data_IF_866829211224
#
_entry.id   IF_866829211224
#
_cell.length_a   1.000
_cell.length_b   1.000
_cell.length_c   1.000
_cell.angle_alpha   90.00
_cell.angle_beta   90.00
_cell.angle_gamma   90.00
#
_symmetry.space_group_name_H-M   'P 1'
#
loop_
_entity.id
_entity.type
_entity.pdbx_description
1 polymer ?
#
# COMPACT_ATOMS: atom_id res chain seq x y z
N UNK A 1 49.84 -17.19 -12.14
CA UNK A 1 49.03 -17.83 -11.43
C UNK A 1 48.80 -16.93 -10.28
N UNK A 2 47.51 -16.45 -10.05
CA UNK A 2 47.12 -15.45 -9.05
C UNK A 2 46.22 -16.20 -8.19
N UNK A 3 46.65 -16.61 -7.08
CA UNK A 3 46.19 -17.08 -5.85
C UNK A 3 44.68 -15.99 -5.67
N UNK A 4 43.72 -16.35 -5.74
CA UNK A 4 42.73 -16.18 -5.10
C UNK A 4 42.24 -16.09 -4.08
N UNK A 5 42.45 -15.08 -3.45
CA UNK A 5 42.65 -14.99 -1.93
C UNK A 5 41.00 -15.39 -1.33
N UNK A 6 41.06 -16.76 -0.50
CA UNK A 6 40.08 -17.01 0.52
C UNK A 6 39.25 -16.08 0.99
N UNK A 7 38.10 -15.47 0.56
CA UNK A 7 37.88 -14.90 1.94
C UNK A 7 37.33 -14.82 3.01
N UNK A 8 37.92 -14.19 4.11
CA UNK A 8 38.14 -13.90 4.97
C UNK A 8 36.95 -14.45 5.84
N UNK A 9 36.83 -15.13 7.26
CA UNK A 9 35.60 -15.50 8.00
C UNK A 9 34.47 -14.31 8.48
N UNK A 10 35.05 -13.66 8.15
CA UNK A 10 34.31 -11.86 8.15
C UNK A 10 33.66 -11.82 7.47
N UNK A 11 34.00 -11.71 6.12
CA UNK A 11 33.13 -11.86 4.48
C UNK A 11 32.29 -12.97 4.50
N UNK A 12 31.93 -13.97 5.30
CA UNK A 12 31.11 -14.58 5.10
C UNK A 12 29.91 -14.53 5.75
N UNK A 13 28.91 -14.15 4.62
CA UNK A 13 27.25 -13.86 5.02
C UNK A 13 26.64 -14.46 5.47
N UNK A 14 26.77 -15.49 5.82
CA UNK A 14 26.00 -16.82 6.81
C UNK A 14 27.41 -16.13 8.41
N UNK A 15 28.21 -16.37 8.70
CA UNK A 15 28.90 -16.47 9.80
C UNK A 15 28.57 -14.66 9.94
N UNK A 16 28.61 -13.41 9.67
CA UNK A 16 27.87 -12.06 9.53
C UNK A 16 26.84 -12.29 10.41
N UNK A 17 25.63 -13.18 9.42
CA UNK A 17 24.52 -13.33 10.28
C UNK A 17 24.14 -13.96 11.37
N UNK A 18 25.01 -15.40 11.55
CA UNK A 18 25.31 -15.99 12.79
C UNK A 18 25.96 -14.35 14.41
N UNK A 19 26.52 -13.80 13.57
CA UNK A 19 27.15 -13.36 14.60
C UNK A 19 26.78 -11.84 15.14
N UNK A 20 26.32 -11.02 13.90
CA UNK A 20 25.71 -9.79 13.84
C UNK A 20 24.07 -9.91 13.75
N UNK A 21 23.52 -10.19 13.47
CA UNK A 21 22.00 -9.84 13.34
C UNK A 21 21.66 -9.81 12.13
N UNK A 22 20.64 -10.32 11.02
CA UNK A 22 20.13 -9.87 10.14
C UNK A 22 20.29 -8.75 9.50
N UNK A 23 20.05 -7.85 10.60
CA UNK A 23 19.61 -6.34 10.38
C UNK A 23 21.01 -5.79 10.22
N UNK A 24 22.01 -5.91 10.48
CA UNK A 24 23.57 -5.65 9.84
C UNK A 24 24.01 -6.00 8.57
N UNK A 25 23.06 -6.95 7.74
CA UNK A 25 23.91 -7.55 6.65
C UNK A 25 22.82 -6.67 5.34
N UNK A 26 23.79 -6.27 4.62
CA UNK A 26 23.02 -5.89 3.03
C UNK A 26 21.80 -6.96 2.26
N UNK A 27 20.87 -6.53 1.36
CA UNK A 27 20.08 -7.02 0.65
C UNK A 27 20.94 -8.30 -0.26
N UNK A 28 21.83 -7.45 -0.60
CA UNK A 28 22.71 -9.04 -1.70
C UNK A 28 23.45 -10.21 -0.33
N UNK A 29 23.75 -9.40 0.44
CA UNK A 29 24.29 -10.55 1.41
C UNK A 29 23.32 -11.49 1.86
N UNK A 30 21.80 -10.76 2.43
CA UNK A 30 20.51 -12.00 2.52
C UNK A 30 20.63 -12.30 1.90
N UNK A 31 20.16 -12.49 0.27
CA UNK A 31 20.34 -13.15 -1.31
C UNK A 31 21.32 -13.96 -1.01
N UNK A 32 22.22 -13.76 -0.52
CA UNK A 32 23.59 -14.77 -0.89
C UNK A 32 23.47 -16.06 0.39
N UNK A 33 22.92 -15.69 1.98
CA UNK A 33 22.42 -16.66 2.32
C UNK A 33 21.92 -17.68 2.12
N UNK A 34 20.47 -17.00 1.46
CA UNK A 34 19.38 -17.67 0.96
C UNK A 34 19.90 -18.80 -0.58
N UNK A 35 20.30 -18.11 -1.50
CA UNK A 35 20.80 -19.31 -2.51
C UNK A 35 21.66 -20.21 -2.05
N UNK A 36 22.77 -19.27 -0.87
CA UNK A 36 23.72 -20.88 -0.31
C UNK A 36 24.78 -20.86 -1.29
N UNK A 37 24.62 -21.17 -2.61
CA UNK A 37 26.22 -21.17 -3.66
C UNK A 37 25.93 -21.07 -4.31
N UNK A 38 26.96 -20.31 -5.10
CA UNK A 38 26.52 -20.10 -6.90
C UNK A 38 26.59 -21.22 -7.47
N UNK A 39 26.66 -20.90 -8.93
CA UNK A 39 27.41 -22.03 -9.83
C UNK A 39 28.37 -22.18 -10.48
N UNK A 40 28.83 -23.36 -11.01
CA UNK A 40 29.85 -23.32 -11.60
C UNK A 40 30.35 -22.59 -12.56
N UNK A 41 29.88 -21.74 -12.79
CA UNK A 41 30.13 -20.37 -13.71
C UNK A 41 29.99 -18.70 -13.15
N UNK A 42 29.33 -19.16 -11.73
CA UNK A 42 29.10 -17.81 -11.04
C UNK A 42 29.05 -18.15 -9.73
N UNK A 43 29.87 -16.67 -9.01
CA UNK A 43 30.17 -16.92 -7.56
C UNK A 43 28.78 -16.36 -7.24
N UNK A 44 28.70 -16.96 -5.87
CA UNK A 44 26.98 -16.20 -4.88
C UNK A 44 26.84 -14.87 -5.01
N UNK A 45 28.17 -14.46 -4.45
CA UNK A 45 28.23 -12.69 -4.36
C UNK A 45 27.63 -12.22 -5.50
N UNK A 46 28.56 -12.48 -6.64
CA UNK A 46 28.24 -11.57 -8.25
C UNK A 46 26.69 -12.05 -8.61
N UNK A 47 26.03 -13.35 -8.01
CA UNK A 47 24.66 -13.74 -8.22
C UNK A 47 24.28 -12.69 -6.99
N UNK A 48 23.94 -12.86 -6.21
CA UNK A 48 23.50 -12.16 -5.17
C UNK A 48 22.93 -10.17 -5.24
N UNK A 49 24.64 -9.84 -5.87
CA UNK A 49 24.23 -8.40 -5.83
C UNK A 49 23.68 -8.19 -6.85
N UNK A 50 23.93 -8.62 -8.52
CA UNK A 50 22.88 -8.55 -9.27
C UNK A 50 21.23 -8.89 -9.33
N UNK A 51 21.20 -9.46 -8.41
CA UNK A 51 19.47 -10.18 -8.40
C UNK A 51 19.16 -8.45 -7.19
N UNK A 52 20.12 -8.17 -6.11
CA UNK A 52 19.94 -6.76 -4.99
C UNK A 52 19.65 -5.80 -5.98
N UNK A 53 20.12 -5.53 -7.03
CA UNK A 53 20.26 -4.51 -8.07
C UNK A 53 19.21 -4.53 -8.66
N UNK A 54 18.30 -5.28 -9.21
CA UNK A 54 16.88 -5.41 -9.81
C UNK A 54 16.30 -5.22 -8.90
N UNK A 55 16.26 -4.97 -7.60
CA UNK A 55 15.20 -4.53 -5.91
C UNK A 55 14.26 -5.29 -5.96
N UNK A 56 14.53 -5.94 -5.12
CA UNK A 56 13.61 -6.59 -3.94
C UNK A 56 11.78 -6.75 -4.47
N UNK A 57 11.38 -5.74 -4.63
CA UNK A 57 9.80 -5.64 -4.82
C UNK A 57 9.34 -6.62 -6.38
N UNK A 58 10.88 -6.02 -7.23
CA UNK A 58 10.70 -6.74 -8.53
C UNK A 58 11.11 -8.42 -9.01
N UNK A 59 12.45 -8.99 -7.64
CA UNK A 59 12.27 -10.19 -7.55
C UNK A 59 10.68 -10.75 -7.06
N UNK A 60 9.90 -10.11 -5.88
CA UNK A 60 9.21 -10.66 -5.45
C UNK A 60 7.93 -11.09 -6.00
N UNK A 61 7.51 -9.79 -7.38
CA UNK A 61 6.59 -10.22 -8.18
C UNK A 61 7.02 -10.59 -9.41
N UNK A 62 8.06 -11.58 -9.83
CA UNK A 62 8.64 -12.37 -10.59
C UNK A 62 8.02 -13.45 -10.91
N UNK A 63 7.58 -13.95 -11.94
CA UNK A 63 7.21 -15.42 -12.20
C UNK A 63 8.21 -16.60 -12.28
N UNK A 64 8.25 -17.10 -11.77
CA UNK A 64 9.21 -18.77 -11.05
C UNK A 64 9.83 -18.46 -11.76
N UNK A 65 9.06 -19.21 -13.06
CA UNK A 65 10.08 -19.72 -14.40
C UNK A 65 10.36 -18.43 -15.15
N UNK A 66 10.40 -17.43 -15.03
CA UNK A 66 11.22 -16.26 -15.67
C UNK A 66 12.26 -15.94 -14.46
N UNK A 67 11.96 -16.31 -13.08
CA UNK A 67 13.31 -15.76 -11.83
C UNK A 67 14.41 -16.84 -12.34
N UNK A 68 13.62 -18.15 -12.69
CA UNK A 68 14.73 -19.27 -12.63
C UNK A 68 16.13 -19.18 -13.94
N UNK A 69 15.45 -18.61 -15.12
CA UNK A 69 15.95 -18.49 -16.76
C UNK A 69 17.10 -17.57 -16.19
N UNK A 70 17.45 -16.70 -15.11
CA UNK A 70 18.41 -15.73 -14.74
C UNK A 70 19.81 -16.70 -14.58
N UNK A 71 20.43 -16.48 -15.40
CA UNK A 71 22.21 -17.10 -15.42
C UNK A 71 22.30 -17.46 -13.96
N UNK A 72 22.43 -18.81 -13.40
CA UNK A 72 23.63 -19.30 -12.59
C UNK A 72 22.35 -19.69 -11.22
N UNK A 73 21.27 -19.24 -11.57
CA UNK A 73 20.11 -18.94 -10.65
C UNK A 73 19.49 -21.09 -10.10
N UNK A 74 18.50 -21.30 -11.58
CA UNK A 74 17.90 -22.08 -11.71
C UNK A 74 16.86 -22.00 -10.64
N UNK A 75 15.82 -23.06 -11.14
CA UNK A 75 14.57 -23.13 -10.61
C UNK A 75 14.46 -22.97 -9.24
N UNK A 76 15.18 -24.47 -8.59
CA UNK A 76 15.58 -24.49 -6.53
C UNK A 76 15.64 -23.28 -6.26
N UNK A 77 16.61 -22.73 -6.74
CA UNK A 77 16.94 -21.51 -6.01
C UNK A 77 15.94 -20.12 -6.44
N UNK A 78 15.18 -20.22 -7.64
CA UNK A 78 14.63 -19.57 -7.31
C UNK A 78 12.97 -19.63 -6.31
N UNK A 79 12.31 -20.50 -6.50
CA UNK A 79 11.49 -20.73 -5.45
C UNK A 79 12.04 -20.23 -3.93
N UNK A 80 13.42 -20.97 -3.93
CA UNK A 80 13.66 -20.38 -2.61
C UNK A 80 13.36 -19.02 -2.18
N UNK A 81 14.02 -18.05 -3.11
CA UNK A 81 14.24 -16.84 -2.76
C UNK A 81 12.54 -16.22 -2.90
N UNK A 82 11.80 -17.02 -3.53
CA UNK A 82 9.89 -16.77 -3.61
C UNK A 82 9.40 -16.99 -2.23
N UNK A 83 9.66 -18.29 -2.16
CA UNK A 83 9.28 -18.72 -0.50
C UNK A 83 9.62 -17.50 0.54
N UNK A 84 10.87 -17.02 0.59
CA UNK A 84 11.50 -16.49 1.89
C UNK A 84 10.79 -15.12 1.46
N UNK A 85 10.42 -14.23 0.49
CA UNK A 85 9.28 -13.04 0.09
C UNK A 85 7.90 -13.71 0.84
N UNK A 86 7.43 -14.69 0.33
CA UNK A 86 6.04 -14.59 0.55
C UNK A 86 5.91 -15.11 2.24
N UNK A 87 7.35 -15.53 2.92
CA UNK A 87 7.34 -15.68 4.68
C UNK A 87 6.97 -14.21 5.07
N UNK A 88 8.01 -13.12 4.55
CA UNK A 88 7.72 -11.90 4.85
C UNK A 88 6.64 -11.06 4.88
N UNK A 89 6.00 -11.70 3.51
CA UNK A 89 4.44 -10.99 3.03
C UNK A 89 3.62 -11.42 4.16
N UNK A 90 3.57 -12.84 5.19
CA UNK A 90 3.05 -13.43 5.99
C UNK A 90 3.13 -12.90 7.07
N UNK A 91 4.38 -12.58 7.50
CA UNK A 91 5.04 -12.01 9.11
C UNK A 91 4.40 -10.60 8.90
N UNK A 92 4.48 -9.99 7.94
CA UNK A 92 4.15 -8.44 8.00
C UNK A 92 2.48 -8.14 8.03
N UNK A 93 1.88 -8.93 7.51
CA UNK A 93 -0.01 -9.59 7.81
C UNK A 93 -0.01 -10.00 9.01
N UNK A 94 0.31 -10.63 9.94
CA UNK A 94 0.28 -11.39 11.17
C UNK A 94 0.91 -9.90 11.83
N UNK A 95 1.59 -9.18 11.84
CA UNK A 95 2.45 -8.49 12.74
C UNK A 95 1.33 -6.81 12.64
N UNK A 96 0.55 -6.89 11.30
CA UNK A 96 -0.32 -5.80 11.01
C UNK A 96 -1.08 -5.70 11.86
N UNK A 97 -1.22 -4.17 12.76
CA UNK A 97 -2.55 -3.96 13.77
C UNK A 97 -4.01 -4.12 12.57
N UNK A 98 -5.06 -4.92 13.65
CA UNK A 98 -6.17 -5.08 12.54
C UNK A 98 -7.00 -3.73 12.02
N UNK A 99 -7.15 -3.96 10.68
CA UNK A 99 -7.84 -2.89 10.12
C UNK A 99 -9.26 -2.56 11.19
N UNK A 100 -8.83 -1.34 11.31
CA UNK A 100 -10.45 -0.61 11.67
C UNK A 100 -11.65 -0.90 11.21
N UNK A 101 -12.83 -1.12 11.78
CA UNK A 101 -13.85 -1.13 11.20
C UNK A 101 -14.58 -0.40 11.36
N UNK A 102 -15.02 0.08 10.04
CA UNK A 102 -15.70 1.66 9.74
C UNK A 102 -17.07 1.76 9.03
N UNK A 103 -17.86 0.90 9.91
CA UNK A 103 -19.41 0.35 9.60
C UNK A 103 -20.18 1.38 9.65
N UNK A 104 -19.99 2.28 10.67
CA UNK A 104 -20.72 4.05 10.99
C UNK A 104 -20.34 4.96 10.58
N UNK A 105 -21.03 5.92 10.43
CA UNK A 105 -20.61 7.34 10.17
C UNK A 105 -19.42 8.27 10.97
N UNK A 106 -20.14 7.57 12.36
CA UNK A 106 -19.46 7.80 13.52
C UNK A 106 -17.70 7.47 13.69
N UNK A 107 -17.39 5.93 13.22
CA UNK A 107 -16.06 5.48 13.48
C UNK A 107 -15.29 5.71 12.38
N UNK A 108 -16.33 6.45 10.71
CA UNK A 108 -15.62 6.92 9.49
C UNK A 108 -15.21 8.65 10.07
N UNK A 109 -15.82 9.11 10.72
CA UNK A 109 -15.72 10.60 10.99
C UNK A 109 -14.27 10.23 12.30
N UNK A 110 -14.52 9.70 12.99
CA UNK A 110 -13.76 9.58 14.13
C UNK A 110 -12.62 9.00 13.58
N UNK A 111 -12.14 8.44 12.73
CA UNK A 111 -10.94 8.19 11.60
C UNK A 111 -10.20 9.32 11.17
N UNK A 112 -11.25 9.91 10.35
CA UNK A 112 -11.40 11.36 9.37
C UNK A 112 -10.59 12.95 10.15
N UNK A 113 -11.92 12.63 11.07
CA UNK A 113 -11.11 14.43 11.88
C UNK A 113 -10.24 14.42 12.35
N UNK A 114 -9.36 13.52 13.01
CA UNK A 114 -7.90 13.85 13.38
C UNK A 114 -6.93 14.20 12.54
N UNK A 115 -7.26 13.76 11.16
CA UNK A 115 -6.38 13.75 10.14
C UNK A 115 -6.48 15.11 9.05
N UNK A 116 -7.80 15.20 9.26
CA UNK A 116 -8.44 16.10 7.79
C UNK A 116 -8.99 17.16 8.34
N UNK A 117 -9.75 17.25 9.52
CA UNK A 117 -10.60 18.58 9.91
C UNK A 117 -9.94 19.65 9.52
N UNK A 118 -8.39 19.98 10.81
CA UNK A 118 -7.84 21.03 10.42
C UNK A 118 -6.94 21.79 9.28
N UNK A 119 -7.03 20.83 8.29
CA UNK A 119 -6.58 21.36 6.66
C UNK A 119 -6.64 22.71 6.38
N UNK A 120 -6.01 23.72 6.00
CA UNK A 120 -6.67 25.14 6.23
C UNK A 120 -7.16 25.11 4.48
N UNK A 121 -7.07 24.18 3.53
CA UNK A 121 -7.82 24.30 1.85
C UNK A 121 -8.70 22.78 2.59
N UNK A 122 -9.55 22.87 1.32
CA UNK A 122 -10.70 22.08 1.03
C UNK A 122 -9.86 20.57 0.87
N UNK A 123 -9.96 19.18 0.99
CA UNK A 123 -9.14 18.67 0.76
C UNK A 123 -10.62 17.07 0.58
N UNK A 124 -10.55 16.56 -0.97
CA UNK A 124 -11.08 15.67 -1.21
C UNK A 124 -10.41 14.12 -1.29
N UNK A 125 -11.26 13.53 -0.69
CA UNK A 125 -10.54 12.33 -0.30
C UNK A 125 -11.43 10.68 -0.22
N UNK A 126 -11.21 9.23 -0.17
CA UNK A 126 -11.41 8.50 -0.51
C UNK A 126 -11.28 7.45 0.99
N UNK A 127 -11.64 7.06 1.25
CA UNK A 127 -11.73 5.46 1.94
C UNK A 127 -12.01 4.60 1.62
N UNK A 128 -10.74 3.08 1.21
CA UNK A 128 -11.70 2.70 0.54
C UNK A 128 -11.99 1.42 2.20
N UNK A 129 -12.86 0.21 1.39
CA UNK A 129 -13.50 -0.59 2.78
C UNK A 129 -13.49 -2.11 1.84
N UNK A 130 -13.49 -3.03 2.66
CA UNK A 130 -13.70 -4.08 2.52
C UNK A 130 -15.22 -4.86 2.55
N UNK A 131 -15.58 -6.30 2.40
CA UNK A 131 -16.97 -6.13 2.08
C UNK A 131 -17.40 -6.81 3.73
N UNK A 132 -16.24 -6.20 4.68
CA UNK A 132 -16.74 -6.38 6.34
C UNK A 132 -16.85 -4.90 6.51
N UNK A 133 -16.46 -4.09 5.78
CA UNK A 133 -16.08 -2.23 6.35
C UNK A 133 -14.47 -1.98 7.06
N UNK A 134 -13.90 -3.15 6.60
CA UNK A 134 -12.71 -2.73 7.25
C UNK A 134 -12.01 -1.74 6.25
N UNK A 135 -10.96 -1.16 6.98
CA UNK A 135 -10.43 0.05 5.96
C UNK A 135 -8.77 -0.74 5.39
N UNK A 136 -9.29 -0.79 3.81
CA UNK A 136 -7.83 -0.65 2.97
C UNK A 136 -7.16 0.03 3.01
N UNK A 137 -7.40 1.04 2.91
CA UNK A 137 -6.62 2.41 2.00
C UNK A 137 -7.28 3.68 2.45
N UNK A 138 -6.58 4.83 2.46
CA UNK A 138 -7.06 5.66 2.78
C UNK A 138 -5.99 7.00 1.46
N UNK A 139 -7.06 7.72 0.68
CA UNK A 139 -6.35 8.18 0.00
C UNK A 139 -6.91 9.79 -0.75
N UNK A 140 -5.67 10.73 -0.35
CA UNK A 140 -6.70 12.46 -1.05
C UNK A 140 -6.68 12.05 -2.47
N UNK A 141 -7.38 12.46 -2.81
CA UNK A 141 -7.69 12.39 -4.47
C UNK A 141 -7.62 14.27 -5.20
N UNK A 142 -7.74 15.17 -4.05
CA UNK A 142 -7.69 16.78 -4.82
C UNK A 142 -7.39 17.53 -2.69
N UNK A 143 -6.76 18.64 -3.53
CA UNK A 143 -6.55 19.86 -2.83
C UNK A 143 -6.78 20.70 -3.36
N UNK A 144 -7.50 21.38 -3.03
CA UNK A 144 -7.99 22.98 -2.98
C UNK A 144 -7.08 24.11 -3.21
N UNK A 145 -6.92 25.21 -4.13
CA UNK A 145 -7.16 26.53 -3.62
C UNK A 145 -8.15 27.33 -3.04
N UNK A 146 -8.17 28.80 -3.08
CA UNK A 146 -9.62 29.29 -2.78
C UNK A 146 -10.55 28.97 -3.11
N UNK A 147 -10.81 28.58 -4.55
CA UNK A 147 -11.97 28.30 -4.89
C UNK A 147 -12.32 26.53 -5.07
N UNK A 148 -13.25 25.80 -4.69
CA UNK A 148 -13.71 24.43 -5.13
C UNK A 148 -12.88 23.56 -5.53
N UNK A 149 -12.46 22.47 -5.19
CA UNK A 149 -11.66 21.45 -5.80
C UNK A 149 -12.92 20.69 -6.71
N UNK A 150 -12.38 20.69 -8.29
CA UNK A 150 -12.92 20.10 -9.52
C UNK A 150 -12.48 18.40 -9.22
N UNK A 151 -13.42 17.91 -8.52
CA UNK A 151 -13.42 16.10 -8.62
C UNK A 151 -13.92 15.96 -9.47
N UNK A 152 -13.64 15.09 -10.23
CA UNK A 152 -14.53 14.02 -11.15
C UNK A 152 -14.42 12.49 -10.88
N UNK A 153 -16.32 11.95 -10.83
CA UNK A 153 -15.85 10.68 -10.81
C UNK A 153 -14.84 9.76 -11.17
N UNK A 154 -14.22 9.75 -12.48
CA UNK A 154 -13.01 9.25 -12.44
C UNK A 154 -11.74 9.46 -11.63
N UNK A 155 -11.12 10.57 -11.59
CA UNK A 155 -10.28 10.71 -10.40
C UNK A 155 -10.47 10.04 -8.81
N UNK A 156 -11.72 9.95 -8.58
CA UNK A 156 -11.98 8.95 -7.10
C UNK A 156 -11.65 7.45 -7.40
N UNK A 157 -12.83 7.31 -8.23
CA UNK A 157 -12.35 5.56 -8.50
C UNK A 157 -11.18 5.20 -9.07
N UNK A 158 -10.63 6.08 -9.71
CA UNK A 158 -8.94 5.65 -9.88
C UNK A 158 -7.74 5.69 -8.92
N UNK A 159 -8.43 6.48 -7.95
CA UNK A 159 -7.48 6.37 -6.37
C UNK A 159 -7.93 5.12 -6.30
N UNK A 160 -9.43 4.59 -5.65
CA UNK A 160 -9.82 3.55 -4.71
C UNK A 160 -9.52 1.88 -5.27
N UNK A 161 -9.26 2.54 -7.19
CA UNK A 161 -8.91 1.14 -7.80
C UNK A 161 -7.62 -0.07 -7.28
N UNK A 162 -6.64 0.73 -7.12
CA UNK A 162 -5.27 0.07 -6.42
C UNK A 162 -5.28 -0.21 -4.61
N UNK A 163 -7.07 -0.10 -4.47
CA UNK A 163 -7.10 -1.08 -2.51
C UNK A 163 -8.15 -2.44 -3.10
N UNK A 164 -8.36 -2.76 -4.57
CA UNK A 164 -8.99 -3.04 -4.75
C UNK A 164 -10.37 -3.42 -3.90
N UNK A 165 -11.07 -2.22 -3.80
CA UNK A 165 -12.37 -1.82 -2.41
C UNK A 165 -13.76 -2.41 -2.86
N UNK A 166 -14.00 -3.05 -2.32
CA UNK A 166 -15.95 -3.50 -1.93
C UNK A 166 -16.95 -2.26 -2.49
N UNK A 167 -16.06 -1.27 -1.76
CA UNK A 167 -16.82 0.07 -1.32
C UNK A 167 -16.02 1.30 -1.02
N UNK A 168 -16.57 2.71 -1.31
CA UNK A 168 -15.76 3.74 -0.81
C UNK A 168 -16.86 4.40 0.26
N UNK A 169 -16.13 5.35 0.91
CA UNK A 169 -16.37 6.02 1.72
C UNK A 169 -16.26 7.79 0.93
N UNK A 170 -16.44 8.67 0.44
CA UNK A 170 -16.11 9.83 0.21
C UNK A 170 -15.72 10.78 1.17
N UNK A 171 -15.20 11.30 1.11
CA UNK A 171 -15.36 12.46 2.43
C UNK A 171 -14.44 13.58 1.68
N UNK A 172 -14.88 15.05 2.32
CA UNK A 172 -13.59 16.03 2.38
C UNK A 172 -14.16 17.15 3.51
N UNK A 173 -13.47 18.25 3.54
CA UNK A 173 -12.71 19.31 4.94
C UNK A 173 -13.98 20.47 4.48
N UNK A 174 -14.23 21.28 5.56
CA UNK A 174 -14.72 22.54 4.77
C UNK A 174 -14.15 23.63 6.04
N UNK A 175 -13.07 24.28 5.49
CA UNK A 175 -11.83 25.01 6.16
C UNK A 175 -12.57 26.06 7.13
N UNK A 176 -14.13 26.33 6.71
CA UNK A 176 -14.96 27.50 7.38
C UNK A 176 -15.37 26.69 8.66
N UNK A 177 -15.23 25.09 9.07
CA UNK A 177 -15.81 24.61 10.01
C UNK A 177 -17.25 24.46 10.34
N UNK A 178 -17.99 24.87 9.09
CA UNK A 178 -19.09 23.94 9.43
C UNK A 178 -19.77 23.55 8.43
N UNK A 179 -20.12 21.71 8.80
CA UNK A 179 -20.22 20.77 8.10
C UNK A 179 -21.15 20.23 7.29
N UNK A 180 -22.04 21.54 6.84
CA UNK A 180 -23.12 21.23 5.74
C UNK A 180 -22.98 20.95 4.90
N UNK A 181 -23.50 19.90 4.11
CA UNK A 181 -23.37 19.88 2.65
C UNK A 181 -23.72 20.96 1.66
N UNK A 182 -23.05 21.20 0.84
CA UNK A 182 -23.43 22.30 -0.42
C UNK A 182 -24.17 21.28 -1.60
N UNK A 183 -24.74 22.59 -2.20
CA UNK A 183 -25.08 22.04 -3.37
C UNK A 183 -24.34 20.86 -4.50
N UNK A 184 -23.34 21.38 -4.70
CA UNK A 184 -22.23 21.29 -5.09
C UNK A 184 -21.66 19.34 -4.76
N UNK A 185 -21.75 19.67 -3.26
CA UNK A 185 -21.05 18.23 -2.69
C UNK A 185 -22.52 17.34 -3.28
N UNK A 186 -24.06 17.61 -2.78
CA UNK A 186 -24.99 16.88 -3.07
C UNK A 186 -25.06 16.22 -4.78
N UNK A 187 -24.49 17.10 -6.22
CA UNK A 187 -24.40 16.93 -7.18
C UNK A 187 -23.16 16.04 -7.08
N UNK A 188 -22.29 16.25 -6.59
CA UNK A 188 -20.67 15.34 -6.95
C UNK A 188 -21.28 13.93 -6.24
N UNK A 189 -21.87 13.55 -5.37
CA UNK A 189 -22.06 12.61 -4.57
C UNK A 189 -23.22 11.85 -5.22
N UNK A 190 -24.18 12.37 -6.20
CA UNK A 190 -24.89 11.28 -6.51
C UNK A 190 -24.20 10.78 -8.35
N UNK A 191 -23.52 12.02 -8.43
CA UNK A 191 -22.44 11.68 -9.89
C UNK A 191 -21.50 10.32 -9.08
N UNK A 192 -21.11 10.45 -8.14
CA UNK A 192 -20.04 9.29 -7.55
C UNK A 192 -20.89 8.00 -7.65
N UNK A 193 -21.91 8.34 -6.62
CA UNK A 193 -22.85 6.86 -6.25
C UNK A 193 -23.23 6.32 -7.52
N UNK A 194 -23.91 7.14 -8.73
CA UNK A 194 -23.97 6.06 -10.35
C UNK A 194 -22.49 5.78 -10.74
N UNK A 195 -21.67 5.81 -10.86
CA UNK A 195 -20.61 5.49 -11.07
C UNK A 195 -20.07 4.58 -10.70
N UNK A 196 -20.30 4.58 -9.40
CA UNK A 196 -19.75 3.08 -8.14
C UNK A 196 -20.96 2.10 -8.66
N UNK A 197 -21.73 2.37 -8.57
CA UNK A 197 -22.31 1.44 -9.45
C UNK A 197 -22.18 0.70 -10.34
N UNK A 198 -22.05 1.54 -11.74
CA UNK A 198 -21.64 0.94 -12.86
C UNK A 198 -20.44 -0.08 -12.64
N UNK A 199 -19.44 0.67 -11.80
CA UNK A 199 -17.88 0.02 -11.19
C UNK A 199 -17.74 -1.69 -10.99
N UNK A 200 -19.41 -1.71 -10.06
CA UNK A 200 -19.46 -2.75 -8.92
C UNK A 200 -18.48 -2.45 -7.38
N UNK A 201 -18.18 -1.22 -7.52
CA UNK A 201 -17.94 -0.44 -6.48
C UNK A 201 -18.96 0.99 -5.76
N UNK A 202 -19.34 0.48 -4.46
CA UNK A 202 -20.57 0.76 -4.10
C UNK A 202 -20.29 2.13 -3.02
N UNK A 203 -20.78 3.42 -3.51
CA UNK A 203 -20.53 4.76 -2.48
C UNK A 203 -21.29 4.00 -1.70
N UNK A 204 -20.57 3.93 -0.27
CA UNK A 204 -21.84 3.79 1.21
C UNK A 204 -21.82 5.16 2.06
N UNK A 205 -20.90 6.04 2.02
CA UNK A 205 -21.19 7.63 2.19
C UNK A 205 -20.42 8.16 1.90
N UNK A 206 -21.18 10.17 2.13
CA UNK A 206 -19.74 10.85 1.77
C UNK A 206 -20.25 11.75 3.34
N UNK A 207 -19.18 11.95 4.04
CA UNK A 207 -18.87 12.60 5.32
C UNK A 207 -17.88 13.74 4.88
N UNK A 208 -18.69 14.88 5.21
CA UNK A 208 -18.40 16.35 5.41
C UNK A 208 -17.52 16.49 6.82
N UNK A 209 -16.55 17.18 6.68
CA UNK A 209 -15.46 17.57 8.21
C UNK A 209 -16.08 19.00 8.11
N UNK A 210 -15.97 19.37 9.23
CA UNK A 210 -16.30 20.84 9.95
C UNK A 210 -15.70 20.94 11.04
N UNK A 211 -14.22 21.36 11.22
CA UNK A 211 -13.67 21.94 12.72
C UNK A 211 -13.86 20.34 13.89
N UNK A 212 -14.84 20.50 15.05
CA UNK A 212 -15.15 19.30 15.60
C UNK A 212 -16.48 17.93 15.03
N UNK A 213 -17.15 18.74 14.20
CA UNK A 213 -18.29 18.16 13.85
C UNK A 213 -18.15 17.51 12.37
N UNK A 214 -19.14 16.67 11.77
CA UNK A 214 -19.31 15.93 10.53
C UNK A 214 -20.35 15.68 9.91
N UNK A 215 -20.83 15.51 9.14
CA UNK A 215 -22.33 15.36 8.43
C UNK A 215 -21.77 14.34 7.79
N UNK A 216 -23.13 13.49 7.57
CA UNK A 216 -22.75 12.04 6.83
C UNK A 216 -24.57 12.18 5.60
N UNK A 217 -24.02 12.14 4.72
CA UNK A 217 -25.51 11.80 3.44
C UNK A 217 -25.88 11.15 3.59
N UNK A 218 -25.44 10.03 4.17
CA UNK A 218 -26.54 8.74 4.65
C UNK A 218 -27.29 9.29 5.45
N UNK A 219 -26.82 9.83 6.60
CA UNK A 219 -27.70 9.97 8.05
C UNK A 219 -28.57 11.40 7.47
N UNK A 220 -28.08 11.61 6.61
CA UNK A 220 -29.15 12.98 5.88
C UNK A 220 -29.83 12.31 5.47
N UNK A 221 -30.36 11.23 4.01
CA UNK A 221 -31.12 11.02 3.09
C UNK A 221 -30.94 11.55 2.14
N UNK A 222 -29.45 11.65 1.88
CA UNK A 222 -28.61 12.13 0.61
C UNK A 222 -28.00 11.47 -0.62
N UNK A 223 -28.20 10.61 0.34
CA UNK A 223 -27.48 9.30 -0.53
C UNK A 223 -28.10 8.10 -0.16
#
# INVERSE_FOLDING_TARGET
>A
MLLQATPSPADNPRERLASLGAAALTSAELIAVLLGAGSPSRSVFDLSRELSERGLLSLAQSPPLTLARHHGLGLAKALRILAAFELGRRLHAEDAPPRPRLDSPEAVAGHLLPRHASHASEVFGIVALDSKHRLLGEKIVATGGRHSVAVSPADVFQAALPFRPRSVVAFHNHPSGDPQPSEEDKALTYRLARSGEVLGIALVDHIVLGGRAFASFRQLGLL
#
